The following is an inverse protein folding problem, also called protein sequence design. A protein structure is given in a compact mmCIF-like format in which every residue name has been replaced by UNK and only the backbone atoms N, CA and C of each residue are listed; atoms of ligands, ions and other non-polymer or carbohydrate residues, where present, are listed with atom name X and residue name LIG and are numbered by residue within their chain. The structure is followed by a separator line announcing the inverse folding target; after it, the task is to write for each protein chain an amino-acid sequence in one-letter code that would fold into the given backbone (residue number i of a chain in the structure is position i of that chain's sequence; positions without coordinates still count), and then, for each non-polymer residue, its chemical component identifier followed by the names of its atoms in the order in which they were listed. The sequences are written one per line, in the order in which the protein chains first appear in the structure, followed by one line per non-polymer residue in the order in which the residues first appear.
data_IF_751453045063
#
_entry.id   IF_751453045063
#
_cell.length_a   1.000
_cell.length_b   1.000
_cell.length_c   1.000
_cell.angle_alpha   90.00
_cell.angle_beta   90.00
_cell.angle_gamma   90.00
#
_symmetry.space_group_name_H-M   'P 1'
#
loop_
_entity.id
_entity.type
_entity.pdbx_description
1 polymer ?
#
# COMPACT_ATOMS: atom_id res chain seq x y z
N UNK A 1 -13.18 23.26 -11.28
CA UNK A 1 -13.87 21.99 -11.28
C UNK A 1 -14.17 21.34 -12.68
N UNK A 2 -12.97 20.73 -13.31
CA UNK A 2 -12.60 20.14 -14.58
C UNK A 2 -14.03 19.23 -14.57
N UNK A 3 -15.02 19.14 -14.95
CA UNK A 3 -16.04 17.87 -15.20
C UNK A 3 -15.41 16.78 -16.48
N UNK A 4 -14.82 15.73 -16.36
CA UNK A 4 -14.78 14.63 -17.19
C UNK A 4 -15.53 14.53 -18.60
N UNK A 5 -14.93 14.17 -20.05
CA UNK A 5 -15.54 14.33 -20.56
C UNK A 5 -16.64 12.67 -21.05
N UNK A 6 -17.62 13.17 -21.61
CA UNK A 6 -18.94 11.81 -21.62
C UNK A 6 -18.52 11.43 -23.23
N UNK A 7 -18.42 10.02 -23.39
CA UNK A 7 -18.11 9.59 -24.48
C UNK A 7 -16.86 8.68 -24.70
N UNK A 8 -16.45 7.90 -26.04
CA UNK A 8 -15.24 7.44 -26.08
C UNK A 8 -14.51 8.29 -26.89
N UNK A 9 -12.94 8.05 -26.11
CA UNK A 9 -11.67 8.66 -26.35
C UNK A 9 -10.59 8.30 -26.43
N UNK A 10 -9.88 8.38 -26.92
CA UNK A 10 -8.27 8.08 -27.33
C UNK A 10 -7.43 9.07 -26.88
N UNK A 11 -6.25 8.79 -26.17
CA UNK A 11 -4.94 9.34 -25.82
C UNK A 11 -3.70 8.40 -26.29
N UNK A 12 -2.32 9.29 -26.91
CA UNK A 12 -1.49 8.16 -27.21
C UNK A 12 -0.55 8.02 -25.83
N UNK A 13 -0.25 7.05 -25.48
CA UNK A 13 0.59 6.65 -24.00
C UNK A 13 1.61 7.53 -23.53
N UNK A 14 1.95 8.12 -24.99
CA UNK A 14 2.95 9.30 -24.61
C UNK A 14 2.57 10.30 -23.69
N UNK A 15 1.47 10.86 -23.49
CA UNK A 15 0.75 11.56 -23.14
C UNK A 15 0.18 11.72 -21.25
N UNK A 16 0.65 9.89 -21.00
CA UNK A 16 0.49 10.01 -19.53
C UNK A 16 1.69 9.89 -18.62
N UNK A 17 1.70 10.27 -17.50
CA UNK A 17 3.06 10.02 -16.81
C UNK A 17 1.98 8.73 -15.81
N UNK A 18 3.47 7.89 -15.09
CA UNK A 18 3.07 7.03 -14.13
C UNK A 18 4.24 7.07 -12.75
N UNK A 19 3.54 7.56 -11.79
CA UNK A 19 4.82 8.13 -10.64
C UNK A 19 5.29 9.69 -10.75
N UNK A 20 4.73 10.31 -12.03
CA UNK A 20 5.19 12.07 -12.55
C UNK A 20 6.11 11.75 -13.46
N UNK A 21 6.60 10.22 -13.97
CA UNK A 21 7.47 9.99 -15.12
C UNK A 21 6.95 10.03 -16.48
N UNK A 22 7.33 10.31 -17.51
CA UNK A 22 6.67 10.32 -18.75
C UNK A 22 7.42 8.89 -20.00
N UNK A 23 8.41 8.69 -19.34
CA UNK A 23 9.43 7.55 -20.30
C UNK A 23 8.78 5.85 -19.66
N UNK A 24 8.11 5.88 -18.47
CA UNK A 24 7.47 4.52 -18.08
C UNK A 24 7.41 3.68 -18.99
N UNK A 25 8.21 2.76 -18.20
CA UNK A 25 8.25 0.92 -19.37
C UNK A 25 6.76 0.39 -18.79
N UNK A 26 5.65 0.13 -19.83
CA UNK A 26 4.26 -0.24 -20.07
C UNK A 26 4.39 -1.43 -18.70
N UNK A 27 5.44 -2.63 -19.01
CA UNK A 27 5.56 -3.86 -18.77
C UNK A 27 5.91 -3.92 -16.98
N UNK A 28 6.03 -2.74 -16.52
CA UNK A 28 6.51 -2.37 -15.13
C UNK A 28 5.41 -2.03 -14.22
N UNK A 29 4.15 -1.52 -14.87
CA UNK A 29 2.90 -0.66 -13.97
C UNK A 29 2.49 -2.51 -12.96
N UNK A 30 2.10 -1.18 -12.03
CA UNK A 30 1.50 -2.35 -10.42
C UNK A 30 0.18 -1.24 -10.26
N UNK A 31 -0.74 -2.26 -9.35
CA UNK A 31 -1.85 -1.78 -8.51
C UNK A 31 -0.96 -1.03 -7.97
N UNK A 32 -1.71 0.34 -7.73
CA UNK A 32 -1.17 1.26 -6.44
C UNK A 32 -0.90 2.69 -6.99
N UNK A 33 -0.25 2.58 -8.25
CA UNK A 33 0.68 3.38 -8.76
C UNK A 33 0.06 4.41 -9.31
N UNK A 34 0.17 5.52 -9.34
CA UNK A 34 -0.39 7.21 -9.86
C UNK A 34 -0.34 7.15 -11.40
N UNK A 35 -1.33 7.41 -11.72
CA UNK A 35 -1.49 7.82 -13.37
C UNK A 35 -1.68 9.19 -13.42
N UNK A 36 -1.47 10.12 -14.52
CA UNK A 36 -2.17 11.10 -14.80
C UNK A 36 -1.42 11.21 -16.35
N UNK A 37 -2.39 12.00 -17.31
CA UNK A 37 -2.50 12.50 -18.75
C UNK A 37 -2.22 14.16 -18.85
N UNK A 38 -2.09 14.19 -20.07
CA UNK A 38 -2.03 15.78 -20.79
C UNK A 38 -1.57 16.00 -21.94
N UNK A 39 -1.97 16.96 -22.27
CA UNK A 39 -2.54 17.46 -24.17
C UNK A 39 -3.75 16.82 -24.72
N UNK A 40 -3.97 16.53 -25.22
CA UNK A 40 -5.33 16.53 -26.19
C UNK A 40 -5.67 15.06 -25.99
N UNK A 41 -7.51 14.96 -25.72
CA UNK A 41 -7.84 13.51 -25.84
C UNK A 41 -8.45 13.94 -27.57
N UNK A 42 -8.99 12.60 -28.08
CA UNK A 42 -9.63 12.70 -28.87
C UNK A 42 -10.67 11.93 -29.07
N UNK A 43 -12.32 12.48 -29.60
CA UNK A 43 -13.27 11.50 -29.36
C UNK A 43 -13.36 10.82 -30.72
N UNK A 44 -14.20 9.49 -30.33
CA UNK A 44 -14.26 8.82 -31.18
C UNK A 44 -14.97 9.12 -32.04
N UNK A 45 -16.52 9.78 -31.58
CA UNK A 45 -17.96 9.97 -31.86
C UNK A 45 -18.09 11.63 -31.80
N UNK A 46 -18.94 12.11 -32.85
CA UNK A 46 -19.36 12.78 -33.21
C UNK A 46 -18.44 14.00 -34.34
N UNK A 47 -19.03 14.93 -34.79
CA UNK A 47 -18.40 15.66 -36.28
C UNK A 47 -16.68 15.69 -35.91
N UNK A 48 -16.27 16.01 -34.88
CA UNK A 48 -14.42 16.41 -34.28
C UNK A 48 -13.64 14.59 -34.79
N UNK A 49 -14.67 13.95 -34.53
CA UNK A 49 -13.71 12.69 -34.64
C UNK A 49 -13.48 12.25 -35.85
N UNK A 50 -14.08 13.03 -36.94
CA UNK A 50 -13.68 12.88 -38.77
C UNK A 50 -12.20 13.43 -38.85
N UNK A 51 -11.72 14.39 -38.08
CA UNK A 51 -10.72 15.34 -38.55
C UNK A 51 -9.44 15.12 -38.04
N UNK A 52 -8.83 13.75 -37.33
CA UNK A 52 -8.05 13.50 -36.63
C UNK A 52 -7.11 12.50 -37.29
N UNK A 53 -7.80 11.66 -38.30
CA UNK A 53 -7.38 10.03 -38.52
C UNK A 53 -8.04 9.59 -40.16
N UNK A 54 -7.17 10.40 -41.27
CA UNK A 54 -7.66 10.16 -42.65
C UNK A 54 -5.86 10.13 -43.22
N UNK A 55 -4.78 9.35 -42.76
CA UNK A 55 -4.09 9.25 -43.29
C UNK A 55 -3.11 8.01 -43.51
N UNK A 56 -3.86 7.01 -42.83
CA UNK A 56 -2.93 5.43 -43.01
C UNK A 56 -3.77 4.40 -42.72
N UNK A 57 -3.32 3.67 -43.24
CA UNK A 57 -4.16 2.00 -42.75
C UNK A 57 -3.93 1.33 -41.58
N UNK A 58 -3.40 1.82 -40.54
CA UNK A 58 -3.06 1.59 -39.42
C UNK A 58 -4.54 2.19 -38.32
N UNK A 59 -4.98 3.08 -38.97
CA UNK A 59 -5.74 3.99 -38.31
C UNK A 59 -7.29 3.46 -38.69
N UNK A 60 -7.51 2.55 -39.48
CA UNK A 60 -8.38 1.34 -40.12
C UNK A 60 -8.96 0.62 -39.23
N UNK A 61 -7.29 -0.16 -38.92
CA UNK A 61 -7.61 -0.91 -38.10
C UNK A 61 -7.73 -0.33 -36.49
N UNK A 62 -7.46 0.35 -36.18
CA UNK A 62 -7.48 1.18 -34.62
C UNK A 62 -9.09 1.72 -34.79
N UNK A 63 -9.51 2.01 -35.77
CA UNK A 63 -10.97 2.35 -35.72
C UNK A 63 -12.10 0.79 -35.35
N UNK A 64 -11.19 -0.34 -36.20
CA UNK A 64 -12.26 -1.73 -36.19
C UNK A 64 -12.01 -1.92 -34.89
N UNK A 65 -10.52 -1.93 -34.16
CA UNK A 65 -10.38 -2.38 -32.80
C UNK A 65 -11.11 -1.60 -31.43
N UNK A 66 -11.40 -0.19 -31.57
CA UNK A 66 -11.64 0.75 -30.55
C UNK A 66 -13.39 0.48 -30.69
N UNK A 67 -13.81 0.35 -32.00
CA UNK A 67 -15.32 0.56 -32.35
C UNK A 67 -15.94 -0.97 -32.06
N UNK A 68 -15.18 -2.04 -32.14
CA UNK A 68 -15.34 -3.23 -31.28
C UNK A 68 -15.10 -3.71 -29.56
N UNK A 69 -14.33 -2.17 -29.21
CA UNK A 69 -13.91 -2.38 -27.85
C UNK A 69 -15.47 -1.59 -27.10
N UNK A 70 -15.74 -0.34 -27.76
CA UNK A 70 -17.00 0.32 -27.72
C UNK A 70 -18.42 -0.54 -27.56
N UNK A 71 -18.30 -1.48 -28.67
CA UNK A 71 -19.68 -2.01 -29.00
C UNK A 71 -19.82 -3.26 -27.58
N UNK A 72 -18.34 -4.18 -27.50
CA UNK A 72 -19.10 -4.64 -26.56
C UNK A 72 -18.85 -4.14 -24.97
N UNK A 73 -18.46 -2.98 -24.60
CA UNK A 73 -18.61 -2.52 -23.61
C UNK A 73 -19.85 -2.05 -23.28
N UNK A 74 -20.69 -1.00 -24.35
CA UNK A 74 -21.70 -1.11 -23.89
C UNK A 74 -22.72 -2.00 -24.44
N UNK A 75 -22.75 -3.00 -24.23
CA UNK A 75 -23.53 -3.80 -23.76
C UNK A 75 -23.31 -4.94 -22.45
N UNK A 76 -22.61 -4.14 -21.87
CA UNK A 76 -22.17 -4.60 -20.63
C UNK A 76 -22.45 -3.23 -19.20
N UNK A 77 -23.39 -3.65 -18.44
CA UNK A 77 -23.09 -2.95 -17.13
C UNK A 77 -22.16 -2.27 -16.64
N UNK A 78 -21.42 -0.85 -16.28
CA UNK A 78 -20.16 -0.70 -16.11
C UNK A 78 -19.72 -1.86 -14.97
N UNK A 79 -18.38 -1.80 -15.11
CA UNK A 79 -17.65 -2.92 -14.36
C UNK A 79 -17.68 -2.63 -13.09
N UNK A 80 -18.40 -3.69 -12.46
CA UNK A 80 -17.62 -4.35 -10.71
C UNK A 80 -16.28 -4.79 -10.70
N UNK A 81 -15.70 -4.40 -9.47
CA UNK A 81 -14.88 -5.15 -9.36
C UNK A 81 -14.02 -6.10 -9.12
N UNK A 82 -14.88 -7.44 -9.39
CA UNK A 82 -14.49 -8.65 -9.44
C UNK A 82 -15.49 -8.95 -10.77
N UNK A 83 -15.08 -9.02 -11.52
CA UNK A 83 -15.13 -10.46 -12.56
C UNK A 83 -13.80 -11.12 -13.41
N UNK A 84 -13.31 -11.84 -12.95
CA UNK A 84 -12.01 -12.97 -12.99
C UNK A 84 -12.58 -13.70 -13.95
N UNK A 85 -13.89 -13.64 -14.19
CA UNK A 85 -14.84 -14.70 -14.84
C UNK A 85 -14.97 -14.71 -16.38
N UNK A 86 -14.93 -13.48 -16.84
CA UNK A 86 -14.61 -13.05 -18.63
C UNK A 86 -13.16 -12.51 -19.08
N UNK A 87 -12.03 -13.01 -18.48
CA UNK A 87 -10.54 -12.14 -18.85
C UNK A 87 -9.79 -12.98 -20.16
N UNK A 88 -10.92 -14.24 -20.79
CA UNK A 88 -10.47 -14.83 -22.21
C UNK A 88 -10.57 -14.16 -23.64
N UNK A 89 -11.23 -12.45 -22.97
CA UNK A 89 -10.87 -11.80 -24.39
C UNK A 89 -9.60 -11.24 -24.29
N UNK A 90 -8.91 -11.53 -25.30
CA UNK A 90 -7.94 -11.07 -26.00
C UNK A 90 -7.74 -9.69 -25.93
N UNK A 91 -9.12 -8.81 -26.06
CA UNK A 91 -9.17 -7.45 -26.55
C UNK A 91 -9.18 -6.75 -24.61
N UNK A 92 -9.50 -7.20 -24.16
CA UNK A 92 -9.45 -6.46 -22.86
C UNK A 92 -8.32 -7.43 -21.58
N UNK A 93 -6.91 -8.41 -22.09
CA UNK A 93 -5.95 -8.55 -21.71
C UNK A 93 -5.19 -7.96 -21.02
N UNK A 94 -4.78 -6.51 -21.38
CA UNK A 94 -4.54 -5.77 -21.05
C UNK A 94 -5.26 -4.11 -20.45
N UNK A 95 -6.12 -4.40 -20.46
CA UNK A 95 -7.16 -3.18 -19.51
C UNK A 95 -6.43 -2.93 -18.49
N UNK A 96 -6.70 -1.94 -17.89
CA UNK A 96 -6.65 -1.19 -16.74
C UNK A 96 -7.90 -0.38 -15.92
N UNK A 97 -8.23 -0.05 -14.51
CA UNK A 97 -8.83 0.69 -14.29
C UNK A 97 -8.06 1.96 -13.67
N UNK A 98 -8.69 2.66 -13.39
CA UNK A 98 -7.96 4.05 -12.93
C UNK A 98 -9.18 4.80 -12.39
N UNK A 99 -8.91 5.24 -11.10
CA UNK A 99 -9.46 6.14 -9.96
C UNK A 99 -9.33 7.09 -9.16
N UNK A 100 -10.18 8.58 -9.06
CA UNK A 100 -9.75 9.47 -8.51
C UNK A 100 -9.88 9.42 -7.38
N UNK A 101 -10.85 8.16 -6.47
CA UNK A 101 -11.13 7.94 -5.51
C UNK A 101 -13.06 8.04 -5.46
N UNK A 102 -13.60 8.41 -6.34
CA UNK A 102 -14.42 8.78 -6.39
C UNK A 102 -15.14 8.36 -7.78
N UNK A 103 -14.57 8.61 -8.71
CA UNK A 103 -15.05 7.78 -10.12
C UNK A 103 -13.80 6.72 -10.34
N UNK A 104 -14.59 6.09 -11.32
CA UNK A 104 -13.97 5.14 -12.20
C UNK A 104 -13.86 5.09 -13.84
N UNK A 105 -12.44 5.02 -14.37
CA UNK A 105 -12.64 5.08 -15.71
C UNK A 105 -11.58 4.00 -16.27
N UNK A 106 -12.37 2.87 -17.47
CA UNK A 106 -11.90 2.06 -18.02
C UNK A 106 -10.40 2.77 -18.92
N UNK A 107 -9.33 2.08 -19.37
CA UNK A 107 -8.42 2.20 -20.59
C UNK A 107 -7.71 0.72 -20.83
N UNK A 108 -7.91 1.17 -22.14
CA UNK A 108 -7.82 0.17 -23.16
C UNK A 108 -6.44 0.06 -23.71
N UNK A 109 -4.99 -0.56 -23.48
CA UNK A 109 -4.13 -0.22 -24.32
C UNK A 109 -4.47 -1.01 -25.56
N UNK A 110 -3.88 -0.12 -27.23
CA UNK A 110 -4.11 -0.43 -27.97
C UNK A 110 -2.74 -0.20 -28.59
N UNK A 111 -2.23 -1.51 -29.32
CA UNK A 111 -0.67 -1.37 -29.91
C UNK A 111 -1.57 -1.55 -31.19
N UNK A 112 -0.77 -0.58 -32.36
CA UNK A 112 -0.84 -0.97 -33.86
C UNK A 112 -0.11 -1.34 -34.41
N UNK A 113 -0.58 -2.54 -34.86
CA UNK A 113 0.46 -3.87 -35.74
C UNK A 113 1.92 -3.24 -36.53
N UNK A 114 1.54 -2.18 -37.01
CA UNK A 114 2.60 -1.60 -38.00
C UNK A 114 3.53 -0.52 -37.31
N UNK A 115 3.29 0.07 -36.36
CA UNK A 115 3.81 1.74 -35.66
C UNK A 115 4.39 1.43 -34.41
N UNK A 116 4.03 0.06 -33.42
CA UNK A 116 5.00 -0.37 -32.11
C UNK A 116 4.21 0.70 -31.21
N UNK A 117 3.02 2.21 -31.62
CA UNK A 117 2.61 2.74 -30.92
C UNK A 117 1.58 2.39 -29.70
N UNK A 118 1.61 3.00 -28.83
CA UNK A 118 -0.18 1.99 -27.96
C UNK A 118 -0.68 3.43 -27.84
N UNK A 119 -2.48 3.42 -28.03
CA UNK A 119 -2.90 4.45 -27.33
C UNK A 119 -3.55 3.77 -26.28
N UNK A 120 -4.29 4.52 -25.73
CA UNK A 120 -5.33 4.21 -24.32
C UNK A 120 -6.49 4.22 -25.03
N UNK A 121 -7.69 3.77 -24.64
CA UNK A 121 -8.75 3.82 -25.37
C UNK A 121 -9.41 3.98 -24.03
N UNK A 122 -10.67 4.97 -23.91
CA UNK A 122 -11.24 5.19 -22.53
C UNK A 122 -12.99 5.19 -23.43
N UNK A 123 -13.81 3.85 -22.79
CA UNK A 123 -14.97 3.73 -23.51
C UNK A 123 -15.82 4.30 -22.83
N UNK A 124 -15.79 4.90 -21.65
CA UNK A 124 -17.10 5.58 -20.64
C UNK A 124 -16.80 6.63 -20.35
N UNK A 125 -15.54 7.60 -20.55
CA UNK A 125 -15.17 8.87 -20.44
C UNK A 125 -13.84 9.39 -20.07
N UNK A 126 -13.23 10.47 -20.53
CA UNK A 126 -11.81 10.42 -20.38
C UNK A 126 -11.92 11.45 -19.19
N UNK A 127 -10.77 10.61 -18.33
CA UNK A 127 -10.99 11.34 -17.19
C UNK A 127 -10.05 13.00 -17.15
N UNK A 128 -10.19 13.49 -16.31
CA UNK A 128 -9.72 15.37 -16.59
C UNK A 128 -8.04 15.36 -16.70
N UNK A 129 -7.52 16.40 -17.52
CA UNK A 129 -6.14 16.20 -17.80
C UNK A 129 -5.68 16.65 -16.38
N UNK A 130 -4.20 16.06 -16.29
CA UNK A 130 -3.35 16.78 -15.04
C UNK A 130 -3.48 15.91 -14.24
N UNK A 131 -4.58 15.55 -13.70
CA UNK A 131 -5.26 14.83 -12.57
C UNK A 131 -4.35 13.80 -12.24
N UNK A 132 -4.11 13.32 -10.72
CA UNK A 132 -3.52 11.88 -10.50
C UNK A 132 -5.03 11.11 -10.30
N UNK A 133 -4.33 10.03 -10.81
CA UNK A 133 -5.13 9.00 -10.69
C UNK A 133 -4.42 7.63 -9.88
N UNK A 134 -4.87 6.81 -9.51
CA UNK A 134 -4.80 5.26 -8.98
C UNK A 134 -4.84 4.51 -10.05
N UNK A 135 -3.83 3.58 -10.72
CA UNK A 135 -3.91 2.34 -11.12
C UNK A 135 -4.54 0.94 -10.19
N UNK A 136 -6.17 0.64 -10.25
CA UNK A 136 -6.46 0.73 -9.32
C UNK A 136 -7.00 -1.22 -9.11
N UNK A 137 -6.57 -1.75 -10.86
CA UNK A 137 -6.91 -2.79 -11.57
C UNK A 137 -6.13 -2.96 -12.86
N UNK A 138 -5.40 -4.27 -12.66
CA UNK A 138 -4.37 -4.03 -14.70
C UNK A 138 -4.92 -5.86 -14.65
N UNK A 139 -5.40 -5.73 -15.77
CA UNK A 139 -5.23 -6.80 -16.57
C UNK A 139 -4.13 -7.67 -16.79
N UNK A 140 -3.73 -8.79 -17.38
CA UNK A 140 -3.06 -9.91 -17.18
C UNK A 140 -2.50 -9.97 -18.12
N UNK A 141 -2.22 -9.21 -19.45
CA UNK A 141 -0.83 -9.05 -19.94
C UNK A 141 0.06 -7.86 -19.86
N UNK A 142 -0.65 -7.35 -18.58
CA UNK A 142 0.66 -6.34 -17.75
C UNK A 142 1.04 -7.72 -16.73
N UNK A 143 2.44 -7.83 -16.69
CA UNK A 143 3.16 -8.25 -15.74
C UNK A 143 2.97 -7.60 -14.25
N UNK A 144 1.78 -7.81 -14.02
CA UNK A 144 1.97 -7.82 -12.29
C UNK A 144 3.34 -7.90 -10.96
N UNK A 145 3.85 -7.68 -11.75
CA UNK A 145 5.24 -7.54 -10.87
C UNK A 145 4.59 -6.28 -9.81
N UNK A 146 4.07 -6.57 -8.50
CA UNK A 146 4.69 -6.16 -7.76
C UNK A 146 5.84 -6.24 -7.24
N UNK A 147 6.24 -4.69 -7.44
CA UNK A 147 7.52 -4.54 -6.23
C UNK A 147 7.01 -5.14 -4.86
N UNK A 148 7.18 -6.03 -4.55
CA UNK A 148 6.57 -6.55 -2.97
C UNK A 148 7.49 -5.07 -2.10
N UNK A 149 6.74 -4.19 -1.98
CA UNK A 149 7.06 -3.31 -0.71
C UNK A 149 7.06 -3.79 0.43
N UNK A 150 8.78 -4.51 0.65
CA UNK A 150 8.95 -5.35 1.70
C UNK A 150 7.65 -5.09 3.01
N UNK A 151 8.10 -6.04 3.93
CA UNK A 151 7.23 -5.91 5.00
C UNK A 151 6.98 -4.82 5.45
N UNK A 152 5.73 -3.66 5.75
CA UNK A 152 5.46 -2.28 6.21
C UNK A 152 5.19 -2.55 7.39
N UNK A 153 6.29 -1.89 8.30
CA UNK A 153 6.04 -1.84 9.88
C UNK A 153 5.41 -0.52 10.32
N UNK A 154 3.98 -0.06 10.40
CA UNK A 154 3.08 0.91 10.63
C UNK A 154 2.45 0.72 11.86
N UNK A 155 2.27 2.29 12.82
CA UNK A 155 1.08 2.57 13.69
C UNK A 155 0.14 3.06 12.84
N UNK A 156 -0.96 3.03 13.21
CA UNK A 156 -2.17 3.72 12.72
C UNK A 156 -2.57 5.17 13.53
N UNK A 157 -2.80 6.33 12.89
CA UNK A 157 -2.72 7.50 13.46
C UNK A 157 -4.08 7.36 14.89
N UNK A 158 -3.96 8.15 15.69
CA UNK A 158 -4.98 7.64 16.83
C UNK A 158 -3.84 7.07 18.40
N UNK A 159 -3.00 6.20 17.76
CA UNK A 159 -2.26 5.08 18.60
C UNK A 159 -1.39 6.53 19.49
N UNK A 160 -1.31 5.39 20.85
CA UNK A 160 -0.88 6.39 21.52
C UNK A 160 0.37 5.67 22.36
N UNK A 161 1.55 6.40 21.95
CA UNK A 161 3.02 5.95 22.63
C UNK A 161 3.22 6.38 23.63
N UNK A 162 4.17 5.02 24.66
CA UNK A 162 4.35 6.02 25.39
C UNK A 162 5.72 6.93 25.78
N UNK A 163 5.73 7.76 26.58
CA UNK A 163 6.77 8.70 26.26
C UNK A 163 7.20 9.31 27.63
N UNK A 164 8.52 10.65 27.55
CA UNK A 164 8.71 10.67 28.79
C UNK A 164 7.89 11.43 29.90
N UNK A 165 6.55 11.86 28.95
CA UNK A 165 6.00 13.32 29.78
C UNK A 165 4.52 12.48 30.19
N UNK A 166 4.36 10.94 29.50
CA UNK A 166 3.22 10.10 29.58
C UNK A 166 3.28 10.17 28.42
N UNK A 167 1.97 9.70 27.62
CA UNK A 167 1.59 9.08 26.16
C UNK A 167 1.24 9.78 25.53
N UNK A 168 2.29 10.06 24.45
CA UNK A 168 2.10 10.75 22.90
C UNK A 168 1.07 10.01 22.05
N UNK A 169 0.59 11.05 21.34
CA UNK A 169 -0.59 9.98 19.92
C UNK A 169 0.61 10.14 19.13
N UNK A 170 1.05 9.15 17.75
CA UNK A 170 2.01 9.13 17.54
C UNK A 170 2.19 10.31 15.72
N UNK A 171 0.84 10.65 15.25
CA UNK A 171 1.02 11.63 14.71
C UNK A 171 1.48 12.70 15.09
N UNK A 172 1.84 12.98 16.46
CA UNK A 172 2.63 14.33 17.65
C UNK A 172 3.60 13.88 17.40
N UNK A 173 4.38 12.77 17.49
CA UNK A 173 6.03 12.80 17.35
C UNK A 173 6.69 13.46 16.48
N UNK A 174 8.12 13.56 16.50
CA UNK A 174 8.64 14.20 15.79
C UNK A 174 10.29 13.41 16.41
N UNK A 175 10.91 13.91 15.03
CA UNK A 175 12.29 13.50 15.42
C UNK A 175 12.91 14.16 16.76
N UNK A 176 13.64 13.81 17.25
CA UNK A 176 14.43 14.26 19.05
C UNK A 176 13.35 14.07 20.27
N UNK A 177 12.42 13.32 19.63
CA UNK A 177 11.23 12.97 21.01
C UNK A 177 11.88 11.88 21.66
N UNK A 178 11.42 11.41 23.05
CA UNK A 178 11.71 10.20 23.29
C UNK A 178 11.24 9.33 23.90
N UNK A 179 10.84 8.39 23.57
CA UNK A 179 10.36 7.29 23.99
C UNK A 179 10.71 6.20 24.95
N UNK A 180 9.45 5.67 25.49
CA UNK A 180 9.71 4.47 26.71
C UNK A 180 9.98 3.46 25.72
N UNK A 181 11.08 2.59 26.06
CA UNK A 181 11.30 1.75 25.45
C UNK A 181 11.69 0.50 26.69
N UNK A 182 11.36 -0.91 26.34
CA UNK A 182 10.63 -1.58 27.08
C UNK A 182 12.55 -2.56 27.89
N UNK A 183 13.51 -2.12 27.00
CA UNK A 183 14.93 -2.87 27.39
C UNK A 183 15.96 -1.67 27.74
N UNK A 184 15.75 -0.61 26.78
CA UNK A 184 16.55 0.28 26.62
C UNK A 184 16.21 1.60 27.84
N UNK A 185 15.33 1.77 28.54
CA UNK A 185 14.80 2.84 28.86
C UNK A 185 13.67 4.07 28.06
N UNK A 186 14.40 5.60 28.07
CA UNK A 186 14.44 6.28 27.36
C UNK A 186 15.04 6.42 26.19
N UNK A 187 14.37 6.25 24.75
CA UNK A 187 15.54 6.56 23.01
C UNK A 187 14.66 7.40 22.49
N UNK A 188 15.65 8.28 21.98
CA UNK A 188 15.10 9.14 21.04
C UNK A 188 14.71 8.66 19.43
N UNK A 189 14.06 9.39 18.85
CA UNK A 189 13.34 9.12 18.11
C UNK A 189 14.23 9.64 16.39
N UNK A 190 14.83 8.84 15.81
CA UNK A 190 15.78 9.69 14.60
C UNK A 190 14.94 9.84 13.74
N UNK A 191 13.79 9.37 13.20
CA UNK A 191 12.86 9.57 12.04
C UNK A 191 11.34 9.18 12.53
N UNK A 192 10.59 10.23 11.52
CA UNK A 192 8.85 9.23 11.76
C UNK A 192 8.62 9.88 10.40
N UNK A 193 8.20 8.88 9.55
CA UNK A 193 7.76 8.45 7.80
C UNK A 193 6.30 8.30 8.71
N UNK A 194 4.97 9.20 7.34
CA UNK A 194 3.63 8.82 7.12
C UNK A 194 3.53 8.64 5.68
N UNK A 195 2.49 7.33 5.57
CA UNK A 195 1.95 7.56 4.42
C UNK A 195 0.24 7.26 4.82
N UNK A 196 -0.44 7.84 3.85
CA UNK A 196 -2.06 7.86 4.40
C UNK A 196 -2.42 6.80 2.94
N UNK A 197 -3.14 6.30 2.89
CA UNK A 197 -4.36 5.31 1.95
C UNK A 197 -5.61 5.52 2.28
N UNK A 198 -6.16 5.94 0.86
CA UNK A 198 -7.54 5.93 0.61
C UNK A 198 -8.10 5.21 0.75
N UNK A 199 -9.37 5.45 1.02
CA UNK A 199 -10.30 3.66 0.55
C UNK A 199 -10.59 2.84 -0.49
N UNK A 200 -9.98 4.01 -1.91
CA UNK A 200 -9.85 3.18 -3.28
C UNK A 200 -8.61 2.08 -2.77
N UNK A 201 -6.86 3.34 -2.52
CA UNK A 201 -6.21 2.14 -2.28
C UNK A 201 -6.38 1.16 -1.16
N UNK A 202 -7.01 1.17 -0.01
CA UNK A 202 -7.34 0.43 0.97
C UNK A 202 -8.47 -1.06 0.13
N UNK A 203 -9.25 -0.92 -0.84
CA UNK A 203 -10.08 -1.84 -1.43
C UNK A 203 -8.90 -2.32 -2.92
N UNK A 204 -8.58 -1.57 -3.10
CA UNK A 204 -7.19 -2.46 -4.04
C UNK A 204 -5.82 -3.44 -3.72
N UNK A 205 -5.75 -2.82 -2.92
CA UNK A 205 -4.57 -3.25 -1.20
C UNK A 205 -5.83 -3.90 -0.80
N UNK A 206 -6.38 -4.50 -0.13
CA UNK A 206 -6.70 -5.36 1.05
C UNK A 206 -5.83 -5.54 1.84
N UNK A 207 -5.02 -6.54 1.93
CA UNK A 207 -3.28 -6.30 2.17
C UNK A 207 -2.91 -5.34 2.99
N UNK A 208 -2.87 -4.01 2.49
CA UNK A 208 -2.49 -2.81 3.54
C UNK A 208 -3.57 -2.64 4.61
N UNK A 209 -4.78 -3.17 4.83
CA UNK A 209 -5.26 -2.70 5.74
C UNK A 209 -4.94 -3.06 7.17
N UNK A 210 -5.64 -2.14 8.10
CA UNK A 210 -5.11 -2.41 9.16
C UNK A 210 -5.72 -3.56 10.03
N UNK A 211 -4.21 -3.82 10.87
CA UNK A 211 -5.13 -5.25 11.66
C UNK A 211 -5.58 -4.12 13.70
N UNK A 212 -6.70 -4.72 13.43
CA UNK A 212 -7.27 -4.43 15.44
C UNK A 212 -7.03 -5.81 16.22
N UNK A 213 -6.32 -5.05 16.78
CA UNK A 213 -5.75 -5.88 18.36
C UNK A 213 -7.06 -5.23 19.32
N UNK A 214 -8.30 -5.93 19.58
CA UNK A 214 -9.22 -5.05 20.25
C UNK A 214 -8.78 -5.19 21.74
N UNK A 215 -9.73 -4.48 22.32
CA UNK A 215 -9.17 -4.15 23.90
C UNK A 215 -9.17 -5.65 24.72
N UNK A 216 -8.58 -5.76 25.63
CA UNK A 216 -8.67 -6.78 26.30
C UNK A 216 -7.47 -8.29 25.70
N UNK A 217 -7.18 -8.04 23.99
CA UNK A 217 -6.80 -9.48 23.80
C UNK A 217 -5.63 -9.72 24.31
N UNK A 218 -4.87 -9.10 25.52
CA UNK A 218 -3.45 -9.75 25.67
C UNK A 218 -3.72 -9.98 27.53
N UNK A 219 -4.70 -9.52 27.71
CA UNK A 219 -5.53 -9.61 29.38
C UNK A 219 -4.93 -8.50 29.99
N UNK A 220 -5.61 -8.34 31.53
CA UNK A 220 -4.94 -6.98 31.82
C UNK A 220 -5.50 -5.99 31.24
N UNK A 221 -7.06 -6.09 30.53
CA UNK A 221 -7.68 -5.21 29.96
C UNK A 221 -6.51 -4.67 28.94
N UNK A 222 -5.89 -4.93 28.48
CA UNK A 222 -4.65 -4.28 27.08
C UNK A 222 -5.19 -4.66 25.90
N UNK A 223 -4.81 -4.31 24.78
CA UNK A 223 -4.70 -3.27 24.84
C UNK A 223 -5.55 -1.93 25.22
N UNK A 224 -5.31 -1.02 26.04
CA UNK A 224 -6.36 -0.15 26.36
C UNK A 224 -6.43 1.42 25.74
N UNK A 225 -6.87 2.15 24.62
CA UNK A 225 -8.54 1.37 23.73
C UNK A 225 -7.31 0.69 22.68
N UNK A 226 -8.20 -0.06 22.31
CA UNK A 226 -8.39 -1.19 20.78
C UNK A 226 -6.65 -0.09 20.07
N UNK A 227 -5.49 -1.01 19.40
CA UNK A 227 -4.48 -1.25 19.28
C UNK A 227 -4.82 -1.22 17.45
N UNK A 228 -4.47 -0.33 16.02
CA UNK A 228 -4.44 -0.40 14.73
C UNK A 228 -3.09 -0.58 14.42
N UNK A 229 -2.46 -1.57 14.00
CA UNK A 229 -1.16 -1.39 13.20
C UNK A 229 -1.33 -1.84 11.46
N UNK A 230 -0.60 -1.78 10.98
CA UNK A 230 -0.20 -2.30 9.54
C UNK A 230 0.26 -4.00 10.04
N UNK A 231 -0.40 -4.89 9.00
CA UNK A 231 -0.17 -6.19 8.83
C UNK A 231 0.84 -6.99 9.64
N UNK A 232 2.29 -6.44 9.15
CA UNK A 232 3.33 -6.99 9.05
C UNK A 232 4.23 -6.35 10.43
N UNK A 233 3.36 -5.27 11.44
CA UNK A 233 3.76 -4.80 12.37
C UNK A 233 3.59 -5.64 13.54
N UNK A 234 5.15 -5.69 14.68
CA UNK A 234 5.48 -7.50 15.51
C UNK A 234 4.64 -6.90 16.38
N UNK A 235 4.32 -7.22 17.23
CA UNK A 235 3.99 -7.76 18.83
C UNK A 235 4.74 -8.38 19.60
N UNK A 236 5.30 -8.01 20.64
CA UNK A 236 5.76 -9.14 21.36
C UNK A 236 5.11 -10.02 22.04
N UNK A 237 5.34 -11.34 22.06
CA UNK A 237 4.55 -12.98 22.90
C UNK A 237 5.81 -13.39 23.64
N UNK A 238 5.25 -13.42 24.83
CA UNK A 238 5.37 -13.80 25.74
C UNK A 238 5.57 -15.62 26.15
N UNK A 239 6.09 -16.45 26.00
CA UNK A 239 5.40 -17.62 26.39
C UNK A 239 6.74 -19.01 26.15
N UNK A 240 6.45 -19.69 27.47
CA UNK A 240 6.82 -21.13 27.78
C UNK A 240 7.26 -21.78 26.46
N UNK A 241 6.46 -21.59 25.42
CA UNK A 241 6.32 -22.52 23.78
C UNK A 241 7.60 -21.65 23.28
N UNK A 242 7.75 -20.68 23.01
CA UNK A 242 8.79 -19.79 22.53
C UNK A 242 9.68 -20.40 23.33
N UNK A 243 10.37 -20.50 24.56
CA UNK A 243 11.58 -20.73 25.34
C UNK A 243 12.13 -22.38 24.58
N UNK A 244 10.45 -23.24 24.70
CA UNK A 244 10.92 -24.60 23.95
C UNK A 244 11.29 -24.77 22.78
N UNK A 245 10.75 -23.68 21.79
CA UNK A 245 10.69 -24.47 20.31
C UNK A 245 12.15 -23.45 19.97
N UNK A 246 12.19 -22.00 20.36
CA UNK A 246 13.68 -21.71 20.06
C UNK A 246 14.28 -21.43 21.34
N UNK A 247 14.62 -21.58 22.77
CA UNK A 247 15.57 -20.86 23.43
C UNK A 247 15.20 -19.61 23.69
N UNK A 248 14.07 -18.94 23.24
CA UNK A 248 13.52 -17.30 23.45
C UNK A 248 12.49 -17.11 24.68
N UNK A 249 12.83 -16.50 25.66
CA UNK A 249 11.36 -16.59 25.98
C UNK A 249 10.59 -15.37 25.33
N UNK A 250 10.79 -14.48 24.95
CA UNK A 250 10.05 -13.56 24.06
C UNK A 250 10.19 -13.73 22.58
N UNK A 251 9.46 -13.18 21.56
CA UNK A 251 9.27 -13.25 20.37
C UNK A 251 8.85 -12.30 19.79
N UNK A 252 8.93 -12.11 18.59
CA UNK A 252 7.93 -11.19 17.48
C UNK A 252 7.34 -11.64 16.54
N UNK A 253 5.85 -11.67 17.05
CA UNK A 253 4.97 -12.20 15.61
C UNK A 253 4.17 -11.12 15.27
N UNK A 254 4.05 -10.86 13.89
CA UNK A 254 3.12 -9.65 13.03
C UNK A 254 1.75 -10.20 13.65
N UNK A 255 1.10 -8.91 13.20
CA UNK A 255 -0.45 -8.70 13.53
C UNK A 255 -0.83 -9.79 13.03
N UNK A 256 -0.79 -9.72 11.90
CA UNK A 256 -1.84 -10.50 10.76
C UNK A 256 -2.03 -12.10 11.32
N UNK A 257 -0.38 -12.55 11.76
CA UNK A 257 -0.43 -13.77 12.27
C UNK A 257 -1.33 -14.09 13.60
N UNK A 258 -1.21 -13.10 13.98
CA UNK A 258 -2.91 -13.57 15.13
C UNK A 258 -4.67 -12.73 14.93
N UNK A 259 -4.25 -13.23 13.52
CA UNK A 259 -5.68 -12.74 12.57
C UNK A 259 -6.21 -14.54 13.09
N UNK A 260 -7.89 -14.50 13.39
CA UNK A 260 -8.07 -15.63 13.85
C UNK A 260 -8.56 -16.11 15.15
N UNK A 261 -7.87 -16.82 15.32
CA UNK A 261 -8.28 -17.99 16.68
C UNK A 261 -7.59 -17.09 17.85
N UNK A 262 -6.35 -16.34 17.68
CA UNK A 262 -6.18 -15.30 18.47
C UNK A 262 -6.33 -14.07 18.85
N UNK A 263 -7.86 -13.93 17.88
CA UNK A 263 -8.42 -12.39 18.57
C UNK A 263 -8.34 -10.98 18.32
N UNK A 264 -7.34 -11.11 16.82
CA UNK A 264 -7.05 -9.79 16.19
C UNK A 264 -7.79 -10.20 14.90
N UNK A 265 -8.09 -9.02 14.55
CA UNK A 265 -9.24 -9.00 13.07
C UNK A 265 -8.64 -7.64 11.91
N UNK A 266 -8.93 -8.00 10.83
CA UNK A 266 -8.50 -7.08 9.73
C UNK A 266 -9.53 -5.55 9.47
N UNK A 267 -9.12 -4.51 10.19
CA UNK A 267 -10.03 -3.94 10.11
C UNK A 267 -10.65 -3.05 8.24
N UNK A 268 -12.08 -3.76 8.26
CA UNK A 268 -12.69 -4.12 6.82
C UNK A 268 -13.73 -2.35 7.12
N UNK A 269 -13.75 -1.66 8.12
CA UNK A 269 -14.36 -0.13 8.21
C UNK A 269 -13.32 0.63 8.28
N UNK A 270 -12.15 0.66 7.96
CA UNK A 270 -11.69 1.91 7.54
C UNK A 270 -11.60 2.27 5.98
N UNK A 271 -12.27 3.44 6.23
CA UNK A 271 -12.08 4.56 5.16
C UNK A 271 -11.41 5.16 4.55
N UNK A 272 -9.92 4.80 5.16
CA UNK A 272 -8.86 5.50 4.83
C UNK A 272 -7.88 5.62 6.23
N UNK A 273 -7.05 5.13 5.94
CA UNK A 273 -5.77 5.02 7.30
C UNK A 273 -4.68 6.02 6.97
N UNK A 274 -4.06 6.13 7.81
CA UNK A 274 -2.70 7.16 7.55
C UNK A 274 -1.95 6.47 8.61
N UNK A 275 -0.36 5.61 8.08
CA UNK A 275 0.31 4.95 8.82
C UNK A 275 1.43 5.77 9.28
N UNK A 276 1.90 5.84 10.35
CA UNK A 276 3.22 6.43 10.52
C UNK A 276 4.65 5.16 11.15
N UNK A 277 5.43 5.39 10.51
CA UNK A 277 6.57 4.54 11.12
C UNK A 277 7.50 5.19 11.64
N UNK A 278 8.19 4.92 13.10
CA UNK A 278 8.85 5.69 13.80
C UNK A 278 10.02 4.94 14.16
N UNK A 279 11.01 5.10 13.65
CA UNK A 279 12.42 4.90 14.26
C UNK A 279 12.98 5.33 15.36
N UNK A 280 14.12 4.38 15.88
CA UNK A 280 14.88 5.11 17.37
C UNK A 280 16.34 4.60 17.18
N UNK A 281 17.21 5.48 18.06
CA UNK A 281 18.27 4.69 18.25
C UNK A 281 18.42 3.42 18.17
N UNK A 282 18.59 2.94 17.30
CA UNK A 282 18.19 1.01 17.06
C UNK A 282 17.11 0.63 17.43
N UNK A 283 17.01 -0.79 17.13
CA UNK A 283 15.33 -0.97 16.56
C UNK A 283 15.16 -1.48 18.87
N UNK A 284 13.93 -1.37 18.61
CA UNK A 284 14.00 -1.40 19.82
C UNK A 284 11.46 -2.08 20.20
N UNK A 285 12.23 -2.26 21.20
CA UNK A 285 10.60 -2.82 21.57
C UNK A 285 9.81 -1.28 22.35
N UNK A 286 9.10 -0.97 22.21
CA UNK A 286 8.12 0.36 22.42
C UNK A 286 6.53 0.07 22.52
N UNK A 287 6.20 1.11 23.71
CA UNK A 287 4.38 0.83 24.17
C UNK A 287 3.99 1.35 23.42
N UNK A 288 2.91 0.77 22.43
CA UNK A 288 1.27 1.16 22.14
C UNK A 288 0.39 0.98 22.42
N UNK A 289 -0.08 1.66 23.31
CA UNK A 289 -1.97 1.57 23.89
C UNK A 289 -1.57 0.34 24.72
N UNK A 290 -0.51 0.39 25.81
CA UNK A 290 -0.46 -0.50 26.71
C UNK A 290 0.07 -1.65 26.24
N UNK A 291 0.49 -2.39 24.82
CA UNK A 291 1.15 -3.14 24.68
C UNK A 291 2.35 -2.95 24.31
N UNK A 292 3.11 -3.87 23.99
CA UNK A 292 4.70 -4.28 23.50
C UNK A 292 4.48 -4.43 22.12
N UNK A 293 5.13 -3.48 21.28
CA UNK A 293 5.78 -3.70 19.73
C UNK A 293 6.76 -3.37 18.85
N UNK A 294 7.46 -3.81 17.99
CA UNK A 294 8.53 -3.08 17.51
C UNK A 294 8.81 -1.47 16.97
N UNK A 295 9.44 -0.99 17.01
CA UNK A 295 9.49 -0.03 16.29
C UNK A 295 10.19 0.00 15.11
N UNK A 296 10.09 1.06 14.02
CA UNK A 296 10.61 0.78 12.41
C UNK A 296 12.08 0.11 12.67
N UNK A 297 12.45 -0.83 11.55
CA UNK A 297 13.82 -0.96 11.23
C UNK A 297 14.35 -0.72 9.81
N UNK A 298 14.60 0.06 9.40
CA UNK A 298 15.09 0.35 7.70
C UNK A 298 15.43 -1.72 6.78
N UNK A 299 16.31 -2.29 7.38
CA UNK A 299 17.01 -3.29 6.80
C UNK A 299 15.69 -4.09 6.76
N UNK A 300 14.81 -4.28 7.75
CA UNK A 300 13.51 -4.98 7.26
C UNK A 300 12.07 -4.54 7.10
N UNK A 301 12.02 -3.46 6.77
CA UNK A 301 10.46 -2.96 6.30
C UNK A 301 11.27 -1.71 5.05
N UNK A 302 10.48 -1.80 4.56
CA UNK A 302 10.79 -1.38 3.08
C UNK A 302 10.48 0.26 2.99
N UNK A 303 11.19 1.13 2.82
CA UNK A 303 10.65 2.69 3.39
C UNK A 303 9.81 2.69 1.65
N UNK A 304 8.65 3.39 1.55
CA UNK A 304 8.15 4.02 0.33
C UNK A 304 8.91 5.01 -0.09
N UNK A 305 10.07 5.69 -0.52
CA UNK A 305 10.78 6.71 -1.05
C UNK A 305 9.72 7.69 -1.45
N UNK A 306 9.00 7.05 -2.22
CA UNK A 306 8.17 7.85 -3.21
C UNK A 306 7.17 8.23 -3.10
N UNK A 307 6.07 7.71 -1.65
CA UNK A 307 5.68 8.32 -1.10
C UNK A 307 5.21 9.00 0.31
N UNK A 308 6.28 9.43 0.78
CA UNK A 308 6.49 9.96 1.84
C UNK A 308 6.22 11.65 1.73
N UNK A 309 5.72 12.25 2.68
CA UNK A 309 5.19 13.85 2.56
C UNK A 309 6.72 14.53 2.69
N UNK A 310 6.55 15.72 2.63
CA UNK A 310 7.71 16.44 2.46
C UNK A 310 8.38 16.53 3.80
N UNK A 311 7.78 16.54 4.85
CA UNK A 311 8.25 16.76 6.26
C UNK A 311 9.07 15.29 6.31
N UNK A 312 8.92 14.10 6.53
CA UNK A 312 9.43 13.21 6.14
C UNK A 312 10.02 13.07 5.61
N UNK A 313 10.59 13.15 4.02
CA UNK A 313 10.66 13.31 3.32
C UNK A 313 12.69 13.98 3.93
N UNK A 314 12.43 15.40 4.71
CA UNK A 314 13.38 16.34 5.08
C UNK A 314 13.57 15.46 5.87
N UNK A 315 12.94 14.92 7.27
CA UNK A 315 13.64 13.92 8.17
C UNK A 315 14.45 12.91 7.98
N UNK A 316 14.16 12.00 6.57
CA UNK A 316 14.77 11.07 5.85
C UNK A 316 16.29 11.61 5.55
N UNK A 317 16.18 13.00 4.75
CA UNK A 317 17.53 13.65 4.69
C UNK A 317 18.31 13.87 5.50
N UNK A 318 17.71 14.41 7.12
CA UNK A 318 18.52 14.49 7.75
C UNK A 318 19.11 13.61 8.50
N UNK A 319 18.22 11.83 8.42
CA UNK A 319 18.74 10.65 8.91
C UNK A 319 19.96 10.51 8.32
N UNK A 320 19.81 10.39 7.04
CA UNK A 320 20.99 10.30 6.11
C UNK A 320 21.91 11.21 6.30
N UNK A 321 22.58 12.20 6.43
CA UNK A 321 23.12 13.22 7.16
C UNK A 321 23.91 13.27 8.72
N UNK A 322 23.12 12.66 9.33
CA UNK A 322 23.55 11.98 10.60
C UNK A 322 23.96 10.84 10.35
N UNK A 323 23.44 10.09 9.24
CA UNK A 323 23.85 8.98 9.34
C UNK A 323 23.88 8.53 7.58
N UNK A 324 25.46 8.84 7.54
CA UNK A 324 25.13 8.57 6.02
C UNK A 324 25.50 7.45 5.52
N UNK A 325 25.71 6.24 6.83
CA UNK A 325 26.29 4.90 6.19
C UNK A 325 25.42 4.15 5.92
N UNK A 326 23.69 4.57 6.21
CA UNK A 326 22.56 3.82 5.84
C UNK A 326 22.00 4.27 4.48
N UNK A 327 22.43 5.20 4.46
CA UNK A 327 21.90 5.28 2.92
C UNK A 327 22.46 4.34 1.75
N UNK A 328 21.36 2.85 1.22
CA UNK A 328 21.55 2.24 0.08
C UNK A 328 22.24 0.93 1.65
N UNK A 329 22.42 1.37 2.90
CA UNK A 329 23.15 0.00 3.77
C UNK A 329 22.08 0.08 5.02
N UNK A 330 20.92 -0.35 4.50
CA UNK A 330 19.60 0.09 5.92
C UNK A 330 20.47 -1.79 6.64
N UNK A 331 21.10 -2.12 6.33
CA UNK A 331 21.25 -3.66 6.99
C UNK A 331 22.73 -2.94 8.31
N UNK A 332 23.26 -2.00 8.13
CA UNK A 332 24.59 -1.31 9.15
C UNK A 332 23.69 -0.69 9.98
N UNK A 333 21.98 -0.63 10.51
CA UNK A 333 21.23 -0.28 11.17
C UNK A 333 21.37 -0.78 12.67
N UNK A 334 21.70 -2.34 12.66
CA UNK A 334 21.96 -3.28 13.62
C UNK A 334 21.16 -4.18 13.71
N UNK A 335 20.99 -5.59 14.36
CA UNK A 335 20.11 -6.22 14.65
C UNK A 335 18.50 -6.12 14.92
N UNK A 336 17.89 -6.90 14.73
CA UNK A 336 16.33 -7.26 15.45
C UNK A 336 16.10 -7.09 16.93
N UNK A 337 15.71 -6.41 17.59
CA UNK A 337 15.51 -6.06 19.24
C UNK A 337 15.47 -7.80 20.02
N UNK A 338 14.43 -8.66 18.94
CA UNK A 338 14.19 -9.79 19.69
C UNK A 338 14.15 -10.73 18.30
N UNK A 339 13.80 -12.14 18.14
CA UNK A 339 13.37 -12.97 17.43
C UNK A 339 12.17 -12.59 16.61
N UNK A 340 12.40 -12.24 15.15
CA UNK A 340 10.95 -12.23 14.44
C UNK A 340 10.98 -13.57 14.01
N UNK A 341 9.67 -14.33 14.25
CA UNK A 341 8.23 -15.07 13.26
C UNK A 341 8.37 -14.91 11.94
N UNK A 342 8.67 -15.90 11.78
CA UNK A 342 7.92 -16.10 10.11
C UNK A 342 6.96 -16.65 10.18
N UNK A 343 5.51 -16.58 9.15
CA UNK A 343 4.71 -16.98 8.87
C UNK A 343 4.44 -19.02 9.56
N UNK A 344 5.52 -19.57 9.06
CA UNK A 344 5.46 -20.75 9.78
C UNK A 344 6.07 -21.15 10.90
N UNK A 345 6.77 -20.42 11.70
CA UNK A 345 7.28 -20.11 12.87
C UNK A 345 5.66 -19.80 13.90
N UNK A 346 5.02 -18.52 13.49
CA UNK A 346 3.81 -17.78 14.08
C UNK A 346 3.06 -19.02 14.53
N UNK A 347 2.70 -19.74 13.00
CA UNK A 347 1.61 -21.20 13.01
C UNK A 347 1.98 -21.89 14.00
N UNK A 348 3.19 -22.33 14.25
CA UNK A 348 3.40 -23.41 15.32
C UNK A 348 3.12 -22.70 16.63
N UNK A 349 3.68 -21.69 16.63
CA UNK A 349 3.83 -20.81 18.13
C UNK A 349 1.92 -21.17 18.37
N UNK A 350 1.02 -20.17 17.17
CA UNK A 350 -0.19 -20.27 17.80
C UNK A 350 -1.13 -21.25 17.81
N UNK A 351 -0.68 -22.78 17.63
CA UNK A 351 -1.58 -23.61 17.96
C UNK A 351 -1.26 -24.13 19.05
N UNK A 352 -0.43 -23.65 19.61
CA UNK A 352 0.18 -23.54 21.57
C UNK A 352 -0.36 -22.63 22.46
N UNK A 353 -0.59 -21.14 21.62
CA UNK A 353 -1.58 -20.44 21.95
C UNK A 353 -2.89 -20.29 22.23
N UNK A 354 -3.82 -21.19 23.15
CA UNK A 354 -5.18 -21.57 23.06
C UNK A 354 -6.08 -19.99 24.01
N UNK A 355 -7.23 -20.12 23.30
CA UNK A 355 -8.16 -18.98 23.71
C UNK A 355 -8.03 -18.90 25.03
N UNK A 356 -7.56 -20.12 25.86
CA UNK A 356 -8.17 -20.14 27.26
C UNK A 356 -6.73 -19.91 28.26
N UNK A 357 -4.97 -19.55 27.36
CA UNK A 357 -3.93 -19.08 28.20
C UNK A 357 -3.69 -17.82 28.39
N UNK A 358 -3.76 -16.77 27.17
CA UNK A 358 -3.99 -15.82 26.76
C UNK A 358 -2.40 -15.29 26.55
N UNK A 359 -2.32 -14.21 25.48
CA UNK A 359 -1.05 -14.08 24.59
C UNK A 359 0.16 -13.68 25.65
N UNK A 360 -0.03 -13.11 26.45
CA UNK A 360 1.15 -12.96 28.07
C UNK A 360 1.55 -14.03 28.93
N UNK A 361 0.82 -15.47 28.91
CA UNK A 361 0.96 -16.31 29.58
C UNK A 361 0.61 -15.82 31.33
N UNK A 362 -0.62 -16.76 31.72
CA UNK A 362 -1.24 -16.33 33.11
C UNK A 362 0.17 -15.70 33.94
N UNK A 363 -0.46 -14.55 34.53
CA UNK A 363 0.25 -14.30 35.67
C UNK A 363 -0.02 -14.93 36.78
#
# INVERSE_FOLDING_TARGET
MSMGLRGAFIISWAQTRIEGDSDYNKKDLAEGMSWSWHGRAFPLEGKDAALVLTSSRDLLQLRAKAARVVHKFMQRPAPLPHLSSDLDDPLYRDAMVLSDGVRFFSAVPLTLEDSRETVLLFPDGMPPARQHLTIISLGGGFSARFRRQGPVVCFVKGTRLAALKGEIAVEDVRAGDYLVTRDNGLKEVLWVGQRSLSGAQLFAMPHLRPIRLPQGLFGKGKPEPDLLVSPDHRVLIKSPEARALWGEDEVMMRAQDLVGDLGARVDHRAASVTYFHVMLEGHQVVIANSVAVDSFHPAYAALPEDEMDADAAACLDDLYERHPDLAGHPDLFGPAVRRMLGAAEAAILSAHLGPSRGIYGLS
#
